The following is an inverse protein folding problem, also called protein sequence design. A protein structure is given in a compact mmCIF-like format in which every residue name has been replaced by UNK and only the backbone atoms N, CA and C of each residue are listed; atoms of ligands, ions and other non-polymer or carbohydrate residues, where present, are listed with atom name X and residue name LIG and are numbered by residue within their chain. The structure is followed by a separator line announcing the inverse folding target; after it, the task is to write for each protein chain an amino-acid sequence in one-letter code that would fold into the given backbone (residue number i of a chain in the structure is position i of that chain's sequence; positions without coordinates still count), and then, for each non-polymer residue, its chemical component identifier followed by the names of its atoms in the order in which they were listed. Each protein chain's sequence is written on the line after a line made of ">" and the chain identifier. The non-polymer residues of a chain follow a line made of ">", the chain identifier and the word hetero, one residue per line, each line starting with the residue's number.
data_IF_970079844711
#
_entry.id   IF_970079844711
#
_cell.length_a   1.000
_cell.length_b   1.000
_cell.length_c   1.000
_cell.angle_alpha   90.00
_cell.angle_beta   90.00
_cell.angle_gamma   90.00
#
_symmetry.space_group_name_H-M   'P 1'
#
loop_
_entity.id
_entity.type
_entity.pdbx_description
1 polymer ?
#
# COMPACT_ATOMS: atom_id res chain seq x y z
N UNK A 1 -13.45 -8.98 -0.52
CA UNK A 1 -14.51 -8.49 -0.33
C UNK A 1 -14.70 -6.59 -0.94
N UNK A 2 -15.15 -6.45 -1.93
CA UNK A 2 -14.94 -5.45 -2.63
C UNK A 2 -16.32 -3.95 -2.06
N UNK A 3 -15.97 -2.96 -1.97
CA UNK A 3 -17.11 -2.29 -1.58
C UNK A 3 -17.56 -0.96 -3.05
N UNK A 4 -18.53 -0.75 -3.03
CA UNK A 4 -19.17 -0.02 -3.97
C UNK A 4 -19.99 1.42 -3.50
N UNK A 5 -19.54 2.48 -3.83
CA UNK A 5 -19.83 3.31 -3.35
C UNK A 5 -20.51 4.47 -4.74
N UNK A 6 -21.03 5.36 -4.54
CA UNK A 6 -21.93 6.61 -5.92
C UNK A 6 -21.85 7.77 -5.19
N UNK A 7 -21.15 8.22 -6.15
CA UNK A 7 -20.85 9.78 -5.47
C UNK A 7 -22.07 10.74 -6.29
N UNK A 8 -22.95 11.71 -5.93
CA UNK A 8 -23.84 12.28 -6.48
C UNK A 8 -23.55 14.00 -6.40
N UNK A 9 -22.34 14.39 -5.96
CA UNK A 9 -21.79 15.64 -5.40
C UNK A 9 -21.65 16.00 -7.22
N UNK A 10 -21.09 15.20 -8.06
CA UNK A 10 -20.81 15.76 -9.55
C UNK A 10 -21.90 15.25 -10.47
N UNK A 11 -22.03 15.78 -11.37
CA UNK A 11 -22.53 15.08 -12.77
C UNK A 11 -21.91 14.98 -13.76
N UNK A 12 -21.81 13.82 -14.58
CA UNK A 12 -22.55 12.26 -13.72
C UNK A 12 -22.11 11.73 -12.64
N UNK A 13 -22.69 10.76 -11.96
CA UNK A 13 -22.49 10.49 -10.86
C UNK A 13 -20.85 9.45 -10.94
N UNK A 14 -20.39 10.04 -9.68
CA UNK A 14 -18.73 9.18 -9.60
C UNK A 14 -19.29 7.54 -8.80
N UNK A 15 -18.22 6.54 -9.64
CA UNK A 15 -18.54 5.30 -9.37
C UNK A 15 -17.48 5.12 -8.24
N UNK A 16 -17.38 4.64 -7.38
CA UNK A 16 -16.08 4.63 -6.14
C UNK A 16 -15.82 2.79 -5.83
N UNK A 17 -15.23 2.10 -6.30
CA UNK A 17 -14.28 1.11 -5.78
C UNK A 17 -13.29 0.97 -4.89
N UNK A 18 -13.90 -0.21 -3.57
CA UNK A 18 -12.45 0.01 -2.57
C UNK A 18 -12.60 -1.51 -2.01
N UNK A 19 -11.22 -2.27 -2.18
CA UNK A 19 -11.19 -3.23 -1.68
C UNK A 19 -11.09 -3.52 0.00
N UNK A 20 -11.00 -4.85 0.54
CA UNK A 20 -10.86 -4.78 1.80
C UNK A 20 -9.45 -4.48 2.17
N UNK A 21 -9.05 -5.17 1.83
CA UNK A 21 -6.98 -5.92 1.37
C UNK A 21 -6.74 -5.24 0.20
N UNK A 22 -5.13 -5.82 0.52
CA UNK A 22 -4.57 -5.86 -0.74
C UNK A 22 -4.95 -6.61 -2.22
N UNK A 23 -5.01 -7.78 -1.40
CA UNK A 23 -5.39 -8.79 -2.79
C UNK A 23 -6.58 -8.16 -3.21
N UNK A 24 -7.59 -7.74 -2.86
CA UNK A 24 -8.82 -7.58 -3.68
C UNK A 24 -8.59 -6.19 -4.89
N UNK A 25 -8.06 -5.29 -3.90
CA UNK A 25 -7.51 -4.01 -4.70
C UNK A 25 -6.45 -4.88 -6.04
N UNK A 26 -5.41 -5.49 -5.68
CA UNK A 26 -4.78 -6.07 -6.64
C UNK A 26 -5.81 -6.94 -8.18
N UNK A 27 -6.80 -7.32 -7.61
CA UNK A 27 -7.75 -7.30 -8.49
C UNK A 27 -8.92 -6.33 -9.15
N UNK A 28 -9.22 -5.99 -8.08
CA UNK A 28 -9.58 -4.18 -8.91
C UNK A 28 -9.01 -4.01 -9.90
N UNK A 29 -7.35 -3.83 -9.42
CA UNK A 29 -6.86 -2.79 -10.67
C UNK A 29 -6.52 -3.23 -11.75
N UNK A 30 -6.84 -4.56 -11.91
CA UNK A 30 -6.74 -5.36 -13.45
C UNK A 30 -8.08 -4.87 -13.86
N UNK A 31 -9.04 -4.29 -13.37
CA UNK A 31 -10.12 -3.80 -14.47
C UNK A 31 -10.06 -2.55 -14.37
N UNK A 32 -8.95 -1.65 -14.30
CA UNK A 32 -9.20 0.00 -14.21
C UNK A 32 -8.82 0.32 -15.88
N UNK A 33 -9.62 1.37 -16.17
CA UNK A 33 -9.43 2.42 -17.42
C UNK A 33 -8.62 3.25 -17.47
N UNK A 34 -7.33 3.87 -18.23
CA UNK A 34 -7.19 5.04 -18.22
C UNK A 34 -7.41 6.31 -17.58
N UNK A 35 -8.78 6.35 -17.92
CA UNK A 35 -9.34 7.47 -17.42
C UNK A 35 -9.59 7.25 -15.67
N UNK A 36 -9.15 6.17 -15.02
CA UNK A 36 -9.42 5.93 -13.80
C UNK A 36 -7.89 6.67 -12.40
N UNK A 37 -8.70 7.16 -11.22
CA UNK A 37 -8.04 7.56 -10.63
C UNK A 37 -7.42 6.20 -9.08
N UNK A 38 -6.65 5.72 -9.52
CA UNK A 38 -6.50 5.19 -7.99
C UNK A 38 -5.79 6.33 -6.76
N UNK A 39 -6.30 6.09 -5.78
CA UNK A 39 -5.86 6.87 -4.66
C UNK A 39 -5.40 5.63 -3.89
N UNK A 40 -4.31 6.21 -2.94
CA UNK A 40 -3.70 5.17 -2.01
C UNK A 40 -3.72 5.94 -0.82
N UNK A 41 -3.78 6.29 0.29
CA UNK A 41 -3.61 7.22 1.50
C UNK A 41 -1.98 7.12 1.67
N UNK A 42 -1.79 8.26 2.04
CA UNK A 42 -0.22 8.18 2.05
C UNK A 42 -0.27 7.81 3.42
N UNK A 43 0.33 6.54 3.76
CA UNK A 43 1.00 6.42 4.76
C UNK A 43 1.96 7.60 6.06
N UNK A 44 1.65 7.42 7.37
CA UNK A 44 2.27 8.53 7.64
C UNK A 44 3.95 7.75 7.58
N UNK A 45 4.69 8.95 7.72
CA UNK A 45 6.19 8.07 6.93
C UNK A 45 6.62 7.49 8.45
N UNK A 46 6.85 6.45 7.81
CA UNK A 46 7.14 5.73 9.36
C UNK A 46 8.18 6.74 10.65
N UNK A 47 8.29 6.52 11.75
CA UNK A 47 9.06 7.10 12.59
C UNK A 47 10.60 6.69 12.34
N UNK A 48 11.33 7.93 12.36
CA UNK A 48 12.65 7.33 12.05
C UNK A 48 13.15 6.32 12.88
N UNK A 49 13.88 5.50 11.96
CA UNK A 49 14.23 4.24 12.70
C UNK A 49 15.29 4.86 13.98
N UNK A 50 15.10 4.17 14.84
CA UNK A 50 16.48 4.02 15.92
C UNK A 50 17.32 4.19 15.24
N UNK A 51 18.49 4.75 16.39
CA UNK A 51 20.02 4.72 15.60
C UNK A 51 20.40 2.76 15.90
N UNK A 52 20.59 2.42 15.39
CA UNK A 52 21.43 1.05 14.77
C UNK A 52 21.92 0.28 16.49
N UNK A 53 21.09 -0.66 17.31
CA UNK A 53 21.89 -0.93 18.56
C UNK A 53 23.09 -1.92 17.91
N UNK A 54 23.67 -2.08 18.88
CA UNK A 54 25.10 -3.17 19.09
C UNK A 54 24.23 -4.54 17.85
N UNK A 55 23.53 -5.00 18.48
CA UNK A 55 22.44 -6.42 18.53
C UNK A 55 22.14 -6.04 16.79
N UNK A 56 21.94 -4.98 16.25
CA UNK A 56 21.64 -4.91 15.23
C UNK A 56 22.77 -4.43 14.09
N UNK A 57 23.97 -4.58 14.32
CA UNK A 57 25.53 -4.67 13.98
C UNK A 57 25.80 -6.11 14.07
N UNK A 58 25.59 -6.74 15.03
CA UNK A 58 26.22 -8.29 15.55
C UNK A 58 24.82 -9.15 14.09
N UNK A 59 24.07 -8.70 14.37
CA UNK A 59 23.41 -9.53 13.20
C UNK A 59 23.23 -9.21 11.65
N UNK A 60 23.95 -8.27 11.55
CA UNK A 60 23.94 -7.87 10.26
C UNK A 60 25.48 -8.45 9.70
N UNK A 61 26.37 -8.59 10.68
CA UNK A 61 27.57 -9.40 10.53
C UNK A 61 27.50 -10.80 10.60
N UNK A 62 26.73 -11.27 11.60
CA UNK A 62 26.14 -12.58 11.11
C UNK A 62 25.64 -12.84 10.13
N UNK A 63 24.65 -12.46 9.09
CA UNK A 63 23.96 -12.75 7.94
C UNK A 63 25.53 -12.32 6.65
N UNK A 64 26.07 -11.51 7.15
CA UNK A 64 26.85 -11.54 6.07
C UNK A 64 28.08 -12.73 6.12
N UNK A 65 28.32 -13.40 7.34
CA UNK A 65 29.04 -14.49 7.36
C UNK A 65 28.43 -16.05 6.76
N UNK A 66 27.30 -15.65 6.73
CA UNK A 66 26.34 -16.84 5.68
C UNK A 66 26.09 -16.61 4.63
N UNK A 67 26.38 -16.00 3.48
CA UNK A 67 26.68 -15.62 2.36
C UNK A 67 27.86 -15.63 1.69
N UNK A 68 28.68 -16.12 2.07
CA UNK A 68 30.24 -16.18 2.07
C UNK A 68 30.36 -17.97 1.59
#
# INVERSE_FOLDING_TARGET
>A
MVYYFTSNVIDPPATIYVGKDKFENEELIKFGWDCDIWVRPSLPSPPPRPPPTDRDEKEKERQKGKEA
#
